data_IF_271913014066
#
_entry.id   IF_271913014066
#
_cell.length_a   1.000
_cell.length_b   1.000
_cell.length_c   1.000
_cell.angle_alpha   90.00
_cell.angle_beta   90.00
_cell.angle_gamma   90.00
#
_symmetry.space_group_name_H-M   'P 1'
#
loop_
_entity.id
_entity.type
_entity.pdbx_description
1 polymer ?
#
# COMPACT_ATOMS: atom_id res chain seq x y z
N UNK A 1 -32.46 55.32 -34.74
CA UNK A 1 -33.55 54.99 -35.78
C UNK A 1 -33.49 53.18 -35.87
N UNK A 2 -33.88 52.85 -35.30
CA UNK A 2 -34.48 50.86 -35.30
C UNK A 2 -35.23 50.63 -36.22
N UNK A 3 -34.45 50.13 -37.73
CA UNK A 3 -35.51 49.72 -38.83
C UNK A 3 -36.26 48.51 -38.02
N UNK A 4 -37.34 48.15 -37.85
CA UNK A 4 -37.84 46.88 -37.51
C UNK A 4 -38.65 46.36 -38.62
N UNK A 5 -37.71 45.17 -39.57
CA UNK A 5 -37.91 44.78 -40.72
C UNK A 5 -39.57 43.67 -40.49
N UNK A 6 -40.23 43.72 -40.64
CA UNK A 6 -41.65 43.11 -39.96
C UNK A 6 -41.73 42.15 -41.36
N UNK A 7 -41.27 41.47 -41.64
CA UNK A 7 -41.59 40.17 -42.63
C UNK A 7 -42.73 39.43 -41.89
N UNK A 8 -44.06 39.27 -42.67
CA UNK A 8 -44.98 37.99 -42.18
C UNK A 8 -44.89 36.84 -42.84
N UNK A 9 -44.09 36.12 -42.12
CA UNK A 9 -43.86 34.19 -42.70
C UNK A 9 -43.20 34.19 -41.40
N UNK A 10 -43.19 32.47 -41.42
CA UNK A 10 -42.22 31.73 -40.32
C UNK A 10 -40.71 31.79 -40.37
N UNK A 11 -40.43 32.94 -39.41
CA UNK A 11 -38.86 32.75 -39.27
C UNK A 11 -38.31 31.55 -38.54
N UNK A 12 -37.44 31.01 -39.77
CA UNK A 12 -36.42 29.74 -39.02
C UNK A 12 -35.01 30.46 -37.89
N UNK A 13 -35.26 29.99 -36.42
CA UNK A 13 -34.56 30.42 -35.57
C UNK A 13 -33.85 29.15 -35.70
N UNK A 14 -32.31 29.72 -36.30
CA UNK A 14 -31.10 29.35 -36.34
C UNK A 14 -30.83 28.90 -34.84
N UNK A 15 -30.92 27.41 -34.06
CA UNK A 15 -30.66 26.80 -33.18
C UNK A 15 -28.96 26.71 -33.48
N UNK A 16 -28.42 27.74 -32.48
CA UNK A 16 -27.13 27.89 -32.36
C UNK A 16 -26.28 26.33 -31.73
N UNK A 17 -25.84 26.11 -32.76
CA UNK A 17 -25.43 24.65 -32.61
C UNK A 17 -24.17 24.45 -31.48
N UNK A 18 -24.16 25.50 -30.48
CA UNK A 18 -23.66 25.83 -29.13
C UNK A 18 -24.66 24.76 -28.07
N UNK A 19 -24.18 23.57 -28.26
CA UNK A 19 -24.19 22.52 -27.09
C UNK A 19 -23.74 23.36 -25.80
N UNK A 20 -24.14 24.13 -25.23
CA UNK A 20 -23.77 24.62 -24.18
C UNK A 20 -23.91 23.90 -23.37
N UNK A 21 -22.29 23.58 -22.86
CA UNK A 21 -22.41 22.64 -21.57
C UNK A 21 -23.60 22.69 -20.66
N UNK A 22 -24.29 22.11 -20.53
CA UNK A 22 -26.03 22.08 -20.00
C UNK A 22 -25.27 22.62 -18.75
N UNK A 23 -26.17 23.54 -18.43
CA UNK A 23 -25.87 24.32 -16.97
C UNK A 23 -25.36 23.58 -15.85
N UNK A 24 -24.19 22.88 -15.42
CA UNK A 24 -23.95 22.02 -14.62
C UNK A 24 -24.03 22.38 -13.46
N UNK A 25 -24.70 21.41 -12.75
CA UNK A 25 -25.44 22.04 -11.35
C UNK A 25 -24.70 21.90 -10.38
N UNK A 26 -24.23 23.58 -9.65
CA UNK A 26 -23.00 23.78 -8.54
C UNK A 26 -23.40 22.36 -7.61
N UNK A 27 -23.81 21.89 -7.45
CA UNK A 27 -23.91 20.97 -6.30
C UNK A 27 -23.23 19.84 -6.84
N UNK A 28 -22.80 19.53 -7.70
CA UNK A 28 -22.13 18.70 -8.65
C UNK A 28 -20.66 18.72 -8.10
N UNK A 29 -20.54 17.51 -7.81
CA UNK A 29 -18.40 17.54 -7.97
C UNK A 29 -18.07 16.52 -8.65
N UNK A 30 -17.54 16.57 -9.79
CA UNK A 30 -16.50 15.36 -10.67
C UNK A 30 -15.45 15.41 -10.28
N UNK A 31 -14.76 14.70 -9.92
CA UNK A 31 -13.62 13.82 -9.65
C UNK A 31 -12.99 12.80 -10.75
N UNK A 32 -11.61 13.31 -11.62
CA UNK A 32 -10.90 12.50 -12.47
C UNK A 32 -10.10 11.93 -11.91
N UNK A 33 -10.01 11.24 -11.81
CA UNK A 33 -8.37 10.39 -10.81
C UNK A 33 -8.46 9.12 -11.39
N UNK A 34 -6.77 8.26 -11.64
CA UNK A 34 -6.25 7.15 -11.65
C UNK A 34 -6.61 6.42 -10.39
N UNK A 35 -7.72 5.82 -9.91
CA UNK A 35 -7.62 5.21 -8.65
C UNK A 35 -7.50 4.00 -8.04
N UNK A 36 -7.27 3.49 -9.27
CA UNK A 36 -6.18 1.76 -9.04
C UNK A 36 -5.41 1.59 -9.95
N UNK A 37 -4.12 1.23 -9.91
CA UNK A 37 -3.10 0.63 -10.50
C UNK A 37 -3.31 0.45 -11.89
N UNK A 38 -4.57 -0.59 -12.45
CA UNK A 38 -4.80 -1.00 -13.70
C UNK A 38 -5.97 0.26 -13.78
N UNK A 39 -6.11 0.38 -15.36
CA UNK A 39 -7.13 1.70 -15.70
C UNK A 39 -7.86 1.02 -16.29
N UNK A 40 -9.83 1.08 -16.38
CA UNK A 40 -10.77 0.21 -16.66
C UNK A 40 -10.73 -0.05 -18.53
N UNK A 41 -11.46 -0.45 -19.04
CA UNK A 41 -11.19 -0.89 -20.69
C UNK A 41 -11.90 0.41 -20.68
N UNK A 42 -12.95 0.77 -19.97
CA UNK A 42 -14.10 2.08 -20.57
C UNK A 42 -13.96 2.97 -19.44
N UNK A 43 -14.44 4.48 -19.75
CA UNK A 43 -14.16 5.12 -18.91
C UNK A 43 -15.60 4.98 -17.52
N UNK A 44 -15.71 4.59 -16.59
CA UNK A 44 -16.96 4.64 -15.50
C UNK A 44 -16.61 5.42 -14.88
N UNK A 45 -18.32 6.44 -14.77
CA UNK A 45 -18.62 7.43 -14.05
C UNK A 45 -19.77 6.84 -12.65
N UNK A 46 -18.76 7.18 -11.98
CA UNK A 46 -19.55 6.19 -10.76
C UNK A 46 -20.33 7.53 -9.61
N UNK A 47 -21.26 7.44 -9.27
CA UNK A 47 -22.41 8.32 -8.61
C UNK A 47 -22.40 7.98 -7.34
N UNK A 48 -22.98 8.52 -5.81
CA UNK A 48 -23.28 8.30 -4.81
C UNK A 48 -21.96 7.73 -3.72
N UNK A 49 -20.92 7.59 -4.33
CA UNK A 49 -19.79 7.62 -3.46
C UNK A 49 -20.10 9.00 -2.61
N UNK A 50 -19.72 9.87 -1.23
CA UNK A 50 -19.77 10.40 0.00
C UNK A 50 -18.88 10.51 0.65
N UNK A 51 -18.44 9.48 0.74
CA UNK A 51 -17.10 9.02 2.20
C UNK A 51 -15.99 8.68 1.39
N UNK A 52 -14.66 8.68 1.67
CA UNK A 52 -13.49 8.37 1.92
C UNK A 52 -13.97 6.74 1.74
N UNK A 53 -14.15 6.20 2.88
CA UNK A 53 -14.47 4.72 2.78
C UNK A 53 -15.29 4.19 1.83
N UNK A 54 -15.97 4.90 0.86
CA UNK A 54 -16.70 4.60 -0.32
C UNK A 54 -16.14 4.13 -1.19
N UNK A 55 -15.44 5.37 -1.46
CA UNK A 55 -14.37 5.33 -2.60
C UNK A 55 -13.31 3.41 -2.53
N UNK A 56 -12.85 4.16 -1.38
CA UNK A 56 -11.77 2.37 -1.00
C UNK A 56 -12.84 1.49 -1.21
N UNK A 57 -14.09 1.05 -1.06
CA UNK A 57 -15.16 -0.13 -0.66
C UNK A 57 -15.00 -0.42 -2.29
N UNK A 58 -15.58 0.43 -2.93
CA UNK A 58 -16.13 0.67 -4.72
C UNK A 58 -14.62 0.39 -5.25
N UNK A 59 -13.81 1.05 -5.09
CA UNK A 59 -12.46 0.42 -6.15
C UNK A 59 -11.65 -0.36 -5.62
N UNK A 60 -11.32 -0.65 -4.18
CA UNK A 60 -10.69 -1.77 -3.74
C UNK A 60 -9.24 -2.01 -4.07
N UNK A 61 -8.59 -0.74 -4.14
CA UNK A 61 -6.97 -0.58 -4.71
C UNK A 61 -5.99 -1.68 -4.13
N UNK A 62 -5.46 -2.03 -5.46
CA UNK A 62 -4.59 -3.06 -4.68
C UNK A 62 -3.44 -2.69 -5.89
N UNK A 63 -1.97 -3.03 -5.23
CA UNK A 63 -0.54 -2.65 -6.12
C UNK A 63 0.36 -3.77 -5.82
N UNK A 64 0.70 -4.59 -7.06
CA UNK A 64 2.00 -5.77 -6.83
C UNK A 64 2.74 -4.87 -6.71
N UNK A 65 3.85 -5.05 -5.75
CA UNK A 65 5.14 -4.88 -5.53
C UNK A 65 6.44 -6.19 -5.68
N UNK A 66 7.19 -5.57 -6.50
CA UNK A 66 8.73 -6.60 -6.55
C UNK A 66 9.42 -6.20 -5.16
N UNK A 67 9.70 -6.92 -4.30
CA UNK A 67 10.75 -5.92 -3.33
C UNK A 67 12.42 -7.38 -3.41
N UNK A 68 13.40 -6.92 -3.24
CA UNK A 68 14.31 -7.53 -3.19
C UNK A 68 14.55 -8.03 -1.82
N UNK A 69 14.92 -9.15 -1.58
CA UNK A 69 15.40 -10.11 -0.46
C UNK A 69 17.08 -9.93 -0.18
N UNK A 70 17.81 -9.80 0.80
CA UNK A 70 19.05 -10.27 1.40
C UNK A 70 20.43 -10.85 0.27
N UNK A 71 19.65 -11.91 -0.53
CA UNK A 71 20.39 -12.99 -1.64
C UNK A 71 20.09 -12.32 -2.88
N UNK A 72 19.31 -11.13 -2.73
CA UNK A 72 18.84 -10.33 -4.18
C UNK A 72 18.00 -11.04 -5.09
N UNK A 73 17.41 -12.13 -4.62
CA UNK A 73 15.90 -12.41 -5.29
C UNK A 73 15.00 -11.50 -5.31
N UNK A 74 14.44 -11.90 -6.19
CA UNK A 74 13.00 -10.99 -6.22
C UNK A 74 11.58 -11.58 -5.51
N UNK A 75 11.29 -10.54 -4.81
CA UNK A 75 10.13 -11.45 -3.99
C UNK A 75 8.44 -10.43 -4.03
N UNK A 76 8.15 -10.88 -5.01
CA UNK A 76 6.82 -10.22 -5.84
C UNK A 76 5.48 -10.46 -4.57
N UNK A 77 5.03 -9.50 -4.17
CA UNK A 77 3.54 -9.31 -2.89
C UNK A 77 2.67 -8.38 -3.68
N UNK A 78 1.08 -8.50 -3.42
CA UNK A 78 0.21 -7.84 -3.84
C UNK A 78 -0.14 -7.46 -2.50
N UNK A 79 -0.39 -6.05 -2.58
CA UNK A 79 -0.11 -5.10 -0.95
C UNK A 79 -2.22 -4.52 -1.82
N UNK A 80 -3.12 -4.83 -0.58
CA UNK A 80 -4.39 -4.31 -0.79
C UNK A 80 -4.75 -3.00 0.23
N UNK A 81 -5.25 -2.01 -0.36
CA UNK A 81 -5.58 -1.01 0.33
C UNK A 81 -7.27 -0.64 1.15
N UNK A 82 -7.64 -0.88 2.01
CA UNK A 82 -8.69 -0.53 2.81
C UNK A 82 -9.07 0.52 3.16
N UNK A 83 -7.94 1.64 3.80
CA UNK A 83 -8.57 3.11 4.03
C UNK A 83 -7.15 3.81 3.80
N UNK A 84 -7.31 4.86 4.27
CA UNK A 84 -5.95 5.50 3.72
C UNK A 84 -4.83 5.55 5.07
N UNK A 85 -5.35 4.90 5.92
CA UNK A 85 -4.19 4.11 7.14
C UNK A 85 -3.08 3.08 6.76
N UNK A 86 -3.61 2.18 6.01
CA UNK A 86 -3.25 1.09 5.16
C UNK A 86 -1.76 1.70 4.37
N UNK A 87 -1.88 3.02 3.75
CA UNK A 87 -0.53 3.15 3.62
C UNK A 87 0.39 3.97 4.54
N UNK A 88 0.36 3.78 5.51
CA UNK A 88 1.23 4.34 7.08
C UNK A 88 2.42 3.10 6.86
N UNK A 89 3.58 3.50 6.99
CA UNK A 89 5.01 2.39 6.98
C UNK A 89 4.60 1.90 7.66
N UNK A 90 3.77 1.57 9.11
CA UNK A 90 3.39 0.56 9.83
C UNK A 90 2.23 -0.10 9.35
N UNK A 91 1.27 0.14 8.78
CA UNK A 91 0.72 -0.84 8.40
C UNK A 91 1.13 -1.67 6.76
N UNK A 92 1.66 -1.06 6.06
CA UNK A 92 2.16 -1.52 5.14
C UNK A 92 3.48 -3.24 5.31
N UNK A 93 4.02 -2.45 6.60
CA UNK A 93 4.88 -3.25 7.31
C UNK A 93 3.63 -5.06 7.75
N UNK A 94 2.94 -4.57 8.65
CA UNK A 94 1.75 -6.01 8.96
C UNK A 94 1.00 -6.56 7.53
N UNK A 95 0.36 -5.61 6.89
CA UNK A 95 -0.33 -6.60 5.34
C UNK A 95 0.89 -7.11 4.61
N UNK A 96 2.08 -6.88 4.91
CA UNK A 96 2.85 -7.62 3.67
C UNK A 96 3.25 -8.86 4.79
N UNK A 97 3.47 -9.91 4.14
CA UNK A 97 3.81 -10.90 4.82
C UNK A 97 5.76 -11.16 4.69
N UNK A 98 6.04 -10.54 3.82
CA UNK A 98 7.74 -10.72 4.04
C UNK A 98 8.17 -9.33 4.66
N UNK A 99 7.62 -8.08 4.86
CA UNK A 99 7.87 -7.15 5.59
C UNK A 99 7.65 -7.36 7.26
N UNK A 100 6.66 -7.93 7.00
CA UNK A 100 6.25 -8.21 8.63
C UNK A 100 7.55 -9.05 9.38
N UNK A 101 7.62 -10.12 8.43
CA UNK A 101 8.44 -11.92 9.04
C UNK A 101 10.02 -10.64 9.24
N UNK A 102 10.45 -9.62 8.09
CA UNK A 102 11.54 -8.99 8.43
C UNK A 102 11.71 -7.79 9.56
N UNK A 103 10.59 -7.32 10.02
CA UNK A 103 10.14 -6.17 10.75
C UNK A 103 10.39 -7.09 12.11
N UNK A 104 10.07 -8.62 12.50
CA UNK A 104 10.18 -9.38 13.81
C UNK A 104 11.80 -9.45 13.66
N UNK A 105 12.02 -9.88 12.39
CA UNK A 105 13.95 -10.63 12.59
C UNK A 105 14.72 -8.99 13.40
N UNK A 106 14.36 -8.30 12.87
CA UNK A 106 14.90 -6.87 12.80
C UNK A 106 14.93 -6.88 14.31
N UNK A 107 13.44 -6.59 15.06
CA UNK A 107 13.23 -6.43 16.00
C UNK A 107 13.74 -7.71 17.47
N UNK A 108 13.82 -8.47 16.73
CA UNK A 108 14.72 -10.05 17.30
C UNK A 108 16.06 -9.32 17.68
N UNK A 109 16.85 -9.23 16.55
CA UNK A 109 18.71 -9.02 16.23
C UNK A 109 18.26 -7.97 17.35
N UNK A 110 17.75 -6.89 17.33
CA UNK A 110 17.63 -5.60 18.21
C UNK A 110 17.93 -5.81 19.64
N UNK A 111 16.80 -6.67 20.40
CA UNK A 111 16.82 -7.26 21.30
C UNK A 111 17.85 -8.07 21.77
N UNK A 112 18.55 -9.29 20.68
CA UNK A 112 19.62 -9.71 20.97
C UNK A 112 21.18 -8.55 21.07
N UNK A 113 20.85 -8.01 20.43
CA UNK A 113 22.35 -7.21 20.10
C UNK A 113 22.20 -6.21 21.53
N UNK A 114 21.12 -5.47 21.90
CA UNK A 114 21.21 -5.28 23.39
C UNK A 114 21.52 -5.80 24.62
N UNK A 115 21.25 -7.19 24.69
CA UNK A 115 21.27 -8.09 25.74
C UNK A 115 22.92 -8.26 26.20
N UNK A 116 23.43 -8.60 24.58
CA UNK A 116 24.79 -8.91 24.52
C UNK A 116 25.79 -7.87 24.69
N UNK A 117 25.08 -6.34 24.23
CA UNK A 117 26.08 -5.18 24.91
C UNK A 117 26.11 -5.29 26.09
N UNK A 118 24.66 -5.22 27.06
CA UNK A 118 24.22 -4.78 28.54
C UNK A 118 25.33 -5.41 29.38
N UNK A 119 25.33 -7.02 28.99
CA UNK A 119 26.09 -7.87 29.83
C UNK A 119 27.24 -7.94 29.69
N UNK A 120 28.17 -7.46 30.26
CA UNK A 120 29.65 -7.25 30.19
C UNK A 120 30.94 -8.98 30.57
N UNK A 121 29.64 -9.36 31.37
CA UNK A 121 30.21 -10.77 31.57
C UNK A 121 30.14 -11.54 30.05
N UNK A 122 29.02 -11.65 29.66
CA UNK A 122 29.18 -12.29 28.45
C UNK A 122 29.51 -11.80 27.02
N UNK A 123 30.24 -10.19 26.93
CA UNK A 123 31.08 -9.78 26.24
C UNK A 123 32.82 -10.43 26.53
N UNK A 124 33.14 -10.41 27.86
CA UNK A 124 34.42 -10.69 28.15
C UNK A 124 34.35 -12.29 27.92
N UNK A 125 33.41 -12.94 27.46
CA UNK A 125 33.08 -14.46 27.45
C UNK A 125 33.52 -14.51 25.45
N UNK A 126 32.43 -14.00 25.26
CA UNK A 126 32.69 -13.74 23.82
C UNK A 126 34.28 -13.11 23.30
N UNK A 127 34.60 -12.63 23.60
CA UNK A 127 36.12 -12.01 23.36
C UNK A 127 36.68 -13.20 23.42
N UNK A 128 37.07 -13.83 24.05
CA UNK A 128 37.65 -15.45 24.09
C UNK A 128 37.14 -16.43 23.07
N UNK A 129 37.91 -16.72 22.31
CA UNK A 129 38.00 -17.86 20.89
C UNK A 129 36.98 -19.12 21.44
N UNK A 130 37.53 -19.62 22.57
CA UNK A 130 36.66 -20.93 22.90
C UNK A 130 35.67 -20.50 23.81
N UNK A 131 35.36 -19.97 24.56
CA UNK A 131 34.21 -19.61 25.07
C UNK A 131 33.04 -19.20 24.28
N UNK A 132 33.50 -18.56 23.25
CA UNK A 132 32.79 -17.83 22.06
C UNK A 132 32.26 -19.33 21.30
N UNK A 133 33.39 -20.53 20.75
CA UNK A 133 32.87 -21.76 19.85
C UNK A 133 31.88 -22.15 20.72
N UNK A 134 32.13 -22.21 22.43
CA UNK A 134 31.10 -23.40 23.33
C UNK A 134 29.63 -23.01 23.56
N UNK A 135 29.67 -21.48 23.21
CA UNK A 135 28.55 -20.93 23.21
C UNK A 135 28.05 -21.27 21.80
N UNK A 136 28.43 -21.07 20.91
CA UNK A 136 28.02 -21.48 19.31
C UNK A 136 26.96 -22.34 19.80
N UNK A 137 28.15 -23.81 19.39
CA UNK A 137 27.76 -24.83 19.52
C UNK A 137 26.51 -25.71 20.72
N UNK A 138 26.37 -24.49 22.27
CA UNK A 138 25.04 -24.92 22.98
C UNK A 138 23.97 -24.32 22.07
N UNK A 139 24.20 -23.10 21.50
CA UNK A 139 23.06 -22.85 20.62
C UNK A 139 22.65 -23.52 19.55
N UNK A 140 23.33 -23.95 18.86
CA UNK A 140 22.87 -24.92 17.54
C UNK A 140 22.51 -26.60 17.76
N UNK A 141 22.83 -26.85 19.28
CA UNK A 141 22.30 -27.99 20.11
C UNK A 141 20.93 -27.70 20.32
N UNK A 142 20.56 -26.38 21.48
CA UNK A 142 19.17 -26.17 21.18
C UNK A 142 18.41 -25.83 20.11
N UNK A 143 18.77 -25.53 19.12
CA UNK A 143 18.09 -25.37 17.68
C UNK A 143 18.05 -26.39 17.17
N UNK A 144 18.52 -27.18 17.52
CA UNK A 144 18.68 -29.15 16.69
C UNK A 144 17.66 -29.35 17.58
N UNK A 145 17.42 -29.40 18.93
CA UNK A 145 16.15 -29.86 19.79
C UNK A 145 14.97 -29.46 19.53
N UNK A 146 14.77 -28.17 19.23
CA UNK A 146 13.46 -27.46 18.74
C UNK A 146 13.29 -28.14 17.06
N UNK A 147 14.14 -27.93 16.71
CA UNK A 147 13.64 -28.67 15.60
C UNK A 147 13.46 -30.03 14.99
N UNK A 148 13.82 -30.80 15.60
CA UNK A 148 13.79 -32.34 16.00
C UNK A 148 12.14 -32.62 16.74
N UNK A 149 12.07 -31.54 17.65
CA UNK A 149 10.59 -31.36 18.70
C UNK A 149 9.54 -30.84 17.73
N UNK A 150 9.42 -30.09 16.01
CA UNK A 150 8.54 -29.58 15.34
C UNK A 150 8.48 -30.42 14.41
N UNK A 151 9.05 -31.83 13.92
CA UNK A 151 9.12 -32.63 12.90
C UNK A 151 8.51 -34.09 13.44
N UNK A 152 7.66 -33.78 15.31
CA UNK A 152 6.92 -35.44 15.59
C UNK A 152 5.48 -34.46 15.69
#
# INVERSE_FOLDING_TARGET
MAIFDYGIGGNEVNVDANESIADIPSNRTLLVQKLTDEAPVSPETVYGLQTVEDVFEHFSPSVQVEMQNDSGEDVTETMHFKNLGDFDSEKLKENSAFLSKLDVEKEQNIKIARQLSSNKALLKALANPETRQAVIDLLQSSLDELNNLEAK
#
